data_IF_327046750297
#
_entry.id   IF_327046750297
#
_cell.length_a   1.000
_cell.length_b   1.000
_cell.length_c   1.000
_cell.angle_alpha   90.00
_cell.angle_beta   90.00
_cell.angle_gamma   90.00
#
_symmetry.space_group_name_H-M   'P 1'
#
loop_
_entity.id
_entity.type
_entity.pdbx_description
1 polymer ?
#
# COMPACT_ATOMS: atom_id res chain seq x y z
N UNK A 1 24.95 22.32 80.05
CA UNK A 1 23.90 23.01 79.29
C UNK A 1 23.91 22.12 77.98
N UNK A 2 22.26 21.70 77.87
CA UNK A 2 21.25 20.69 76.63
C UNK A 2 21.78 21.98 75.16
N UNK A 3 22.20 20.98 74.48
CA UNK A 3 21.65 20.99 73.46
C UNK A 3 20.58 20.38 72.47
N UNK A 4 19.37 20.96 72.15
CA UNK A 4 18.29 20.73 71.59
C UNK A 4 18.87 20.35 70.29
N UNK A 5 18.59 18.61 69.77
CA UNK A 5 18.43 18.51 68.14
C UNK A 5 17.10 18.53 67.92
N UNK A 6 16.76 19.44 66.83
CA UNK A 6 15.05 19.13 66.00
C UNK A 6 14.69 18.49 65.37
N UNK A 7 13.85 17.05 66.12
CA UNK A 7 13.64 16.10 64.37
C UNK A 7 12.58 16.91 63.38
N UNK A 8 13.30 16.70 62.15
CA UNK A 8 12.50 16.94 61.38
C UNK A 8 12.03 16.07 60.75
N UNK A 9 10.39 15.82 60.29
CA UNK A 9 10.09 15.37 59.50
C UNK A 9 9.86 15.07 58.38
N UNK A 10 9.95 13.38 57.91
CA UNK A 10 10.11 13.67 56.93
C UNK A 10 8.86 13.87 55.61
N UNK A 11 9.80 14.70 54.55
CA UNK A 11 8.43 15.50 54.05
C UNK A 11 7.51 14.18 53.16
N UNK A 12 6.25 14.81 53.18
CA UNK A 12 5.87 13.87 52.30
C UNK A 12 5.98 12.85 50.96
N UNK A 13 6.01 11.84 50.83
CA UNK A 13 6.20 11.30 49.69
C UNK A 13 4.98 11.92 48.47
N UNK A 14 5.53 12.94 47.45
CA UNK A 14 4.68 12.97 46.48
C UNK A 14 4.17 11.88 45.77
N UNK A 15 2.75 11.60 45.79
CA UNK A 15 2.03 10.91 45.18
C UNK A 15 2.60 10.83 43.37
N UNK A 16 3.36 10.59 42.76
CA UNK A 16 3.76 9.88 41.95
C UNK A 16 2.33 9.88 40.84
N UNK A 17 2.06 10.83 39.96
CA UNK A 17 0.28 10.76 39.26
C UNK A 17 1.07 9.02 38.45
N UNK A 18 0.07 8.88 38.17
CA UNK A 18 -0.30 7.30 37.58
C UNK A 18 0.40 8.18 35.83
N UNK A 19 1.48 7.87 35.37
CA UNK A 19 2.00 8.18 34.11
C UNK A 19 0.69 7.72 33.13
N UNK A 20 0.15 8.62 32.23
CA UNK A 20 -1.11 8.01 31.39
C UNK A 20 -0.39 6.86 30.52
N UNK A 21 -0.94 5.82 30.56
CA UNK A 21 -0.43 4.92 29.89
C UNK A 21 -0.17 5.08 28.31
N UNK A 22 1.24 4.48 27.85
CA UNK A 22 0.71 3.40 26.65
C UNK A 22 -0.55 3.25 25.40
N UNK A 23 -0.76 4.18 25.01
CA UNK A 23 -1.92 4.19 24.09
C UNK A 23 -1.10 4.35 22.61
N UNK A 24 -1.33 3.36 22.17
CA UNK A 24 -0.90 3.21 20.43
C UNK A 24 -2.24 3.79 19.53
N UNK A 25 -1.97 5.45 19.10
CA UNK A 25 -2.99 5.94 18.42
C UNK A 25 -2.15 6.07 17.30
N UNK A 26 -2.91 6.24 16.10
CA UNK A 26 -2.96 6.49 14.79
C UNK A 26 -3.87 7.55 13.87
N UNK A 27 -3.16 8.60 13.93
CA UNK A 27 -4.45 9.92 13.40
C UNK A 27 -4.72 9.48 11.75
N UNK A 28 -5.98 10.27 11.76
CA UNK A 28 -6.91 10.01 10.44
C UNK A 28 -5.70 10.78 9.21
N UNK A 29 -5.60 10.00 8.11
CA UNK A 29 -4.78 10.98 6.80
C UNK A 29 -5.18 10.55 5.66
N UNK A 30 -5.05 10.81 4.98
CA UNK A 30 -4.83 10.97 3.13
C UNK A 30 -4.39 9.66 3.06
N UNK A 31 -5.06 8.78 2.28
CA UNK A 31 -4.65 7.26 1.57
C UNK A 31 -4.48 7.31 -0.09
N UNK A 32 -4.20 6.44 -0.27
CA UNK A 32 -3.64 6.13 -1.87
C UNK A 32 -3.73 4.55 -2.09
N UNK A 33 -5.02 4.15 -3.20
CA UNK A 33 -5.40 3.25 -2.96
C UNK A 33 -5.78 2.90 -4.72
N UNK A 34 -4.31 1.91 -5.35
CA UNK A 34 -4.54 1.63 -6.62
C UNK A 34 -6.02 0.83 -6.62
N UNK A 35 -6.19 1.54 -8.16
CA UNK A 35 -7.98 0.87 -8.93
C UNK A 35 -7.16 -0.40 -9.84
N UNK A 36 -7.88 -2.19 -9.64
CA UNK A 36 -7.74 -2.40 -10.03
C UNK A 36 -9.14 -3.20 -10.80
N UNK A 37 -9.34 -4.02 -11.83
CA UNK A 37 -10.39 -4.59 -11.92
C UNK A 37 -11.35 -3.56 -12.72
N UNK A 38 -12.14 -3.89 -13.50
CA UNK A 38 -13.32 -3.41 -14.72
C UNK A 38 -14.90 -4.11 -14.49
N UNK A 39 -15.19 -4.58 -14.53
CA UNK A 39 -16.19 -5.35 -14.07
C UNK A 39 -15.95 -5.04 -11.91
N UNK A 40 -15.50 -5.33 -11.37
CA UNK A 40 -15.62 -5.30 -9.79
C UNK A 40 -14.49 -4.30 -9.63
N UNK A 41 -14.31 -2.96 -9.52
CA UNK A 41 -13.11 -2.76 -8.82
C UNK A 41 -12.81 -2.64 -7.71
N UNK A 42 -11.37 -2.54 -7.79
CA UNK A 42 -10.86 -3.23 -6.00
C UNK A 42 -9.93 -2.03 -5.58
N UNK A 43 -9.67 -1.46 -4.64
CA UNK A 43 -8.69 -0.45 -4.02
C UNK A 43 -7.59 -1.29 -3.32
N UNK A 44 -6.68 -1.19 -3.97
CA UNK A 44 -5.60 -1.76 -3.17
C UNK A 44 -4.68 -0.44 -2.43
N UNK A 45 -4.15 -0.67 -1.34
CA UNK A 45 -3.65 0.58 -0.46
C UNK A 45 -2.00 0.50 -0.89
N UNK A 46 -1.40 1.84 -1.29
CA UNK A 46 -0.03 1.79 -1.62
C UNK A 46 0.20 2.41 -0.27
N UNK A 47 1.45 1.03 0.43
CA UNK A 47 1.69 1.73 1.74
C UNK A 47 3.39 2.71 1.38
N UNK A 48 3.31 2.92 2.97
CA UNK A 48 4.51 3.53 3.30
C UNK A 48 5.06 3.18 4.54
N UNK A 49 6.56 2.83 4.18
CA UNK A 49 6.73 2.45 5.39
C UNK A 49 7.42 3.31 6.67
N UNK A 50 7.79 4.63 5.82
CA UNK A 50 8.33 6.25 6.97
C UNK A 50 7.15 6.53 7.81
N UNK A 51 5.99 5.74 7.37
CA UNK A 51 4.53 6.43 8.13
C UNK A 51 3.96 5.47 9.02
N UNK A 52 3.80 5.53 9.79
CA UNK A 52 2.85 4.44 11.15
C UNK A 52 1.75 4.18 10.24
N UNK A 53 0.91 5.86 10.33
CA UNK A 53 -0.35 5.72 9.46
C UNK A 53 -0.48 4.72 8.04
N UNK A 54 0.43 4.29 7.32
CA UNK A 54 0.59 3.81 6.25
C UNK A 54 0.96 1.80 6.26
N UNK A 55 1.29 1.93 7.64
CA UNK A 55 1.59 0.41 7.59
C UNK A 55 0.77 -0.70 7.82
N UNK A 56 -0.39 -0.96 6.87
CA UNK A 56 -1.32 -1.78 6.40
C UNK A 56 -1.43 -1.32 5.09
N UNK A 57 -1.16 -3.13 4.93
CA UNK A 57 -1.75 -3.71 3.75
C UNK A 57 -2.92 -3.80 3.78
N UNK A 58 -4.00 -3.48 2.76
CA UNK A 58 -5.14 -3.63 2.37
C UNK A 58 -5.79 -3.87 1.39
N UNK A 59 -6.57 -4.51 0.82
CA UNK A 59 -7.38 -4.78 -0.20
C UNK A 59 -9.21 -5.05 -0.18
N UNK A 60 -9.93 -4.41 -0.92
CA UNK A 60 -10.96 -4.66 -1.11
C UNK A 60 -11.74 -4.31 -2.18
N UNK A 61 -12.61 -4.85 -2.51
CA UNK A 61 -13.71 -4.46 -3.39
C UNK A 61 -14.55 -2.90 -2.99
N UNK A 62 -14.00 -2.22 -4.01
CA UNK A 62 -14.76 -0.60 -3.60
C UNK A 62 -15.99 -0.84 -4.80
N UNK A 63 -17.23 -0.23 -4.64
CA UNK A 63 -18.07 0.07 -5.48
C UNK A 63 -18.67 1.59 -5.66
N UNK A 64 -18.22 2.27 -6.81
CA UNK A 64 -18.30 3.51 -7.18
C UNK A 64 -19.43 3.67 -7.72
N UNK A 65 -19.69 5.25 -7.64
CA UNK A 65 -21.15 5.60 -8.57
C UNK A 65 -20.62 5.26 -9.84
N UNK A 66 -22.23 5.24 -10.43
CA UNK A 66 -22.23 4.94 -11.83
C UNK A 66 -21.47 5.76 -13.07
N UNK A 67 -21.82 6.75 -12.66
CA UNK A 67 -21.13 7.88 -13.75
C UNK A 67 -19.14 8.19 -13.42
N UNK A 68 -18.72 8.08 -11.88
CA UNK A 68 -17.71 7.43 -11.69
C UNK A 68 -16.87 6.73 -12.40
N UNK A 69 -17.53 5.30 -12.18
CA UNK A 69 -17.56 3.85 -12.65
C UNK A 69 -17.35 4.04 -14.13
N UNK A 70 -17.91 4.80 -15.00
CA UNK A 70 -18.15 4.43 -16.48
C UNK A 70 -16.54 5.64 -16.70
N UNK A 71 -16.59 6.54 -15.92
CA UNK A 71 -15.16 7.52 -16.46
C UNK A 71 -13.63 6.94 -16.04
N UNK A 72 -14.16 5.59 -15.29
CA UNK A 72 -13.02 4.60 -14.52
C UNK A 72 -12.36 3.81 -15.59
N UNK A 73 -13.56 2.84 -16.72
CA UNK A 73 -13.50 1.90 -17.40
C UNK A 73 -13.14 2.84 -18.36
N UNK A 74 -13.63 3.72 -19.10
CA UNK A 74 -13.01 4.87 -20.25
C UNK A 74 -11.41 5.26 -20.20
N UNK A 75 -10.64 5.12 -19.03
CA UNK A 75 -9.52 5.61 -19.13
C UNK A 75 -8.84 4.34 -19.04
N UNK A 76 -9.41 3.24 -18.02
CA UNK A 76 -8.62 1.70 -18.01
C UNK A 76 -8.68 1.19 -19.32
N UNK A 77 -9.47 0.91 -19.77
CA UNK A 77 -9.73 0.78 -21.31
C UNK A 77 -9.07 1.04 -22.13
N UNK A 78 -8.63 2.21 -21.94
CA UNK A 78 -7.27 3.11 -22.61
C UNK A 78 -5.97 2.90 -22.38
N UNK A 79 -6.11 2.74 -21.51
CA UNK A 79 -4.49 3.08 -20.81
C UNK A 79 -4.81 1.45 -19.78
N UNK A 80 -4.36 0.22 -20.36
CA UNK A 80 -4.79 -0.86 -19.12
C UNK A 80 -3.86 -1.13 -18.49
N UNK A 81 -2.79 -0.69 -18.33
CA UNK A 81 -1.54 -0.92 -17.15
C UNK A 81 -1.59 0.57 -16.42
N UNK A 82 -1.90 1.58 -16.89
CA UNK A 82 -1.58 2.39 -16.14
C UNK A 82 -1.82 2.74 -14.61
N UNK A 83 -1.28 3.17 -13.86
CA UNK A 83 -1.38 3.65 -12.31
C UNK A 83 -2.79 4.47 -12.32
N UNK A 84 -3.98 3.63 -11.83
CA UNK A 84 -5.15 4.57 -11.79
C UNK A 84 -5.07 4.73 -9.97
N UNK A 85 -5.39 5.80 -9.46
CA UNK A 85 -5.59 5.88 -7.93
C UNK A 85 -6.47 7.12 -7.04
N UNK A 86 -7.03 6.37 -6.32
CA UNK A 86 -8.34 6.63 -5.15
C UNK A 86 -7.47 7.29 -4.35
N UNK A 87 -8.10 8.29 -4.17
CA UNK A 87 -7.68 9.00 -3.23
C UNK A 87 -8.65 9.44 -1.30
N UNK A 88 -8.61 9.50 -0.95
CA UNK A 88 -9.70 9.47 0.26
C UNK A 88 -9.67 11.47 -0.04
N UNK A 89 -10.72 12.51 -0.38
CA UNK A 89 -10.84 13.67 0.42
C UNK A 89 -10.34 14.53 1.26
N UNK A 90 -9.55 15.58 1.44
CA UNK A 90 -8.89 15.84 2.60
C UNK A 90 -9.88 16.09 3.48
N UNK A 91 -10.71 16.70 3.42
CA UNK A 91 -12.32 16.86 4.58
C UNK A 91 -12.62 15.67 4.97
N UNK A 92 -12.55 14.40 4.52
CA UNK A 92 -12.62 13.15 4.65
C UNK A 92 -11.14 12.08 5.18
N UNK A 93 -10.35 12.73 5.92
CA UNK A 93 -9.41 11.75 6.45
C UNK A 93 -10.08 11.13 7.30
N UNK A 94 -9.46 9.53 7.45
CA UNK A 94 -9.81 7.94 8.29
C UNK A 94 -8.48 7.35 8.43
N UNK A 95 -8.18 6.58 9.28
CA UNK A 95 -7.47 5.33 9.37
C UNK A 95 -7.11 4.23 8.93
N UNK A 96 -6.50 4.07 8.38
CA UNK A 96 -6.91 2.44 7.81
C UNK A 96 -7.63 0.91 8.52
N UNK A 97 -7.68 1.18 9.62
CA UNK A 97 -8.30 0.01 10.59
C UNK A 97 -10.00 0.30 10.52
N UNK A 98 -10.14 1.79 10.44
CA UNK A 98 -11.56 1.66 10.45
C UNK A 98 -12.21 1.06 9.60
N UNK A 99 -11.15 0.91 8.30
CA UNK A 99 -12.32 -0.38 6.83
C UNK A 99 -12.69 -1.21 7.45
N UNK A 100 -11.62 -2.41 8.13
CA UNK A 100 -11.91 -2.98 8.54
C UNK A 100 -12.85 -3.41 9.12
N UNK A 101 -12.81 -2.12 10.17
CA UNK A 101 -13.55 -2.45 11.84
C UNK A 101 -14.75 -2.13 11.56
N UNK A 102 -15.29 -1.80 9.86
CA UNK A 102 -16.64 -1.33 9.45
C UNK A 102 -17.04 0.04 10.12
N UNK A 103 -16.30 0.55 10.36
CA UNK A 103 -16.32 2.35 11.06
C UNK A 103 -16.35 3.69 10.09
N UNK A 104 -15.76 2.56 9.06
CA UNK A 104 -15.29 3.78 7.65
C UNK A 104 -16.11 2.87 6.33
N UNK A 105 -17.40 2.51 6.17
CA UNK A 105 -18.40 2.11 5.19
C UNK A 105 -18.42 2.83 4.01
N UNK A 106 -18.44 3.96 3.68
CA UNK A 106 -18.27 4.89 2.53
C UNK A 106 -17.57 6.24 3.44
N UNK A 107 -16.39 6.47 2.08
CA UNK A 107 -15.60 7.96 2.06
C UNK A 107 -15.81 8.90 1.24
N UNK A 108 -15.38 10.16 0.99
CA UNK A 108 -15.52 10.91 0.15
C UNK A 108 -14.23 11.00 -0.67
N UNK A 109 -14.20 10.54 -2.08
CA UNK A 109 -13.03 10.35 -2.61
C UNK A 109 -12.72 11.83 -3.75
N UNK A 110 -11.42 11.36 -4.81
CA UNK A 110 -11.32 11.29 -5.90
C UNK A 110 -10.78 10.11 -6.74
N UNK A 111 -10.76 10.33 -7.63
CA UNK A 111 -9.86 9.36 -8.82
C UNK A 111 -8.63 10.40 -9.82
N UNK A 112 -7.57 10.05 -9.50
CA UNK A 112 -6.50 10.16 -10.31
C UNK A 112 -5.60 9.38 -11.77
N UNK A 113 -5.05 9.97 -12.58
CA UNK A 113 -4.18 8.84 -13.56
C UNK A 113 -2.62 9.42 -13.53
N UNK A 114 -1.96 8.18 -13.35
CA UNK A 114 -0.61 8.43 -12.83
C UNK A 114 0.10 8.91 -11.83
N UNK A 115 1.52 8.93 -11.62
CA UNK A 115 1.81 10.24 -10.50
C UNK A 115 2.75 11.04 -10.85
N UNK A 116 1.96 12.41 -10.45
CA UNK A 116 2.44 13.70 -10.84
C UNK A 116 4.14 13.84 -10.69
N UNK A 117 4.62 14.58 -11.25
CA UNK A 117 6.48 15.38 -10.74
C UNK A 117 6.16 15.75 -9.66
N UNK A 118 6.87 15.44 -9.09
CA UNK A 118 6.95 16.39 -7.29
C UNK A 118 7.55 17.48 -7.86
N UNK A 119 6.96 18.76 -7.64
CA UNK A 119 7.36 20.30 -7.55
C UNK A 119 8.43 20.67 -6.80
N UNK A 120 9.53 21.05 -6.87
CA UNK A 120 10.59 21.17 -5.99
C UNK A 120 10.05 22.26 -4.53
N UNK A 121 9.35 23.06 -5.02
CA UNK A 121 8.50 24.27 -4.11
C UNK A 121 7.53 23.31 -3.06
N UNK A 122 7.15 22.00 -3.73
CA UNK A 122 6.60 21.62 -2.92
C UNK A 122 7.14 20.30 -2.09
N UNK A 123 8.42 20.08 -1.92
CA UNK A 123 9.12 18.42 -1.14
C UNK A 123 9.24 19.26 -0.07
N UNK A 124 9.32 20.45 0.79
CA UNK A 124 9.28 20.71 1.89
C UNK A 124 8.53 20.66 2.54
N UNK A 125 7.10 21.10 2.21
CA UNK A 125 5.47 20.55 2.57
C UNK A 125 5.48 19.47 3.62
N UNK A 126 5.18 19.61 5.14
CA UNK A 126 5.01 18.68 5.25
C UNK A 126 3.91 17.91 5.16
N UNK A 127 2.77 18.76 4.23
CA UNK A 127 1.35 18.26 4.28
C UNK A 127 1.56 17.91 2.83
N UNK A 128 2.65 18.06 1.90
CA UNK A 128 2.67 17.12 0.13
C UNK A 128 1.57 16.25 0.29
N UNK A 129 0.55 16.28 -0.38
CA UNK A 129 -0.10 15.02 -1.08
C UNK A 129 0.15 15.64 -2.90
N UNK A 130 1.22 14.58 -3.57
CA UNK A 130 0.77 14.68 -4.87
C UNK A 130 -0.59 14.75 -5.51
N UNK A 131 -1.41 14.61 -5.15
CA UNK A 131 -2.64 14.25 -5.90
C UNK A 131 -3.54 15.01 -5.30
N UNK A 132 -2.78 16.43 -4.37
CA UNK A 132 -3.56 18.06 -4.35
C UNK A 132 -4.66 18.37 -5.52
N UNK A 133 -5.57 18.15 -5.66
CA UNK A 133 -6.61 18.49 -6.99
C UNK A 133 -6.56 20.28 -6.68
N UNK A 134 -5.71 20.99 -5.92
CA UNK A 134 -6.02 22.57 -5.70
C UNK A 134 -4.91 22.77 -6.15
N UNK A 135 -3.81 21.95 -6.40
CA UNK A 135 -2.14 22.53 -6.56
C UNK A 135 -1.45 22.13 -7.69
N UNK A 136 -1.48 20.19 -7.90
CA UNK A 136 -1.15 19.71 -8.51
C UNK A 136 -1.73 19.36 -9.84
N UNK A 137 -2.58 18.28 -9.40
CA UNK A 137 -3.36 17.53 -10.46
C UNK A 137 -5.01 17.36 -10.55
N UNK A 138 -5.37 17.34 -11.46
CA UNK A 138 -7.18 17.48 -12.36
C UNK A 138 -6.88 16.01 -11.72
N UNK A 139 -8.37 15.43 -10.61
CA UNK A 139 -9.22 13.95 -10.90
C UNK A 139 -9.69 13.90 -12.25
N UNK A 140 -9.38 12.44 -12.92
CA UNK A 140 -10.70 11.88 -13.05
C UNK A 140 -11.89 12.08 -13.51
N UNK A 141 -12.23 12.10 -11.89
CA UNK A 141 -13.55 12.04 -11.52
C UNK A 141 -12.95 12.44 -9.72
N UNK A 142 -13.93 13.33 -9.45
CA UNK A 142 -13.42 14.10 -8.29
C UNK A 142 -14.69 14.35 -7.46
N UNK A 143 -14.64 14.59 -6.16
CA UNK A 143 -15.50 14.24 -5.03
C UNK A 143 -16.53 13.77 -5.45
N UNK A 144 -16.34 12.46 -5.01
CA UNK A 144 -17.71 11.58 -4.70
C UNK A 144 -17.96 10.35 -4.22
N UNK A 145 -19.03 9.82 -3.39
CA UNK A 145 -18.58 8.91 -2.07
C UNK A 145 -18.38 7.30 -2.93
N UNK A 146 -17.38 7.28 -1.96
CA UNK A 146 -17.14 5.19 -2.43
C UNK A 146 -17.41 4.78 -1.40
N UNK A 147 -17.98 3.71 -1.97
CA UNK A 147 -18.78 2.38 -0.97
C UNK A 147 -17.64 1.71 -0.79
N UNK A 148 -17.44 1.03 0.81
CA UNK A 148 -16.34 -0.54 0.86
C UNK A 148 -17.25 -1.27 0.74
N UNK A 149 -16.70 -2.20 -0.21
CA UNK A 149 -17.49 -3.33 -0.46
C UNK A 149 -16.64 -4.79 0.82
N UNK A 150 -16.38 -5.46 -0.09
CA UNK A 150 -16.10 -6.82 0.47
C UNK A 150 -14.16 -6.79 0.76
N UNK A 151 -13.92 -7.09 1.94
CA UNK A 151 -12.20 -7.21 2.17
C UNK A 151 -11.93 -8.48 1.90
N UNK A 152 -10.81 -8.15 1.09
CA UNK A 152 -10.47 -9.25 0.40
C UNK A 152 -8.73 -9.45 1.16
N UNK A 153 -8.06 -8.47 1.62
CA UNK A 153 -6.63 -8.46 2.69
C UNK A 153 -6.79 -7.10 3.63
N UNK A 154 -6.65 -7.37 4.73
CA UNK A 154 -6.32 -6.47 5.83
C UNK A 154 -4.99 -7.25 6.77
N UNK A 155 -4.00 -6.55 6.77
CA UNK A 155 -3.23 -7.11 7.32
C UNK A 155 -2.17 -5.52 7.86
N UNK A 156 -2.12 -5.39 9.06
CA UNK A 156 -1.02 -4.66 9.84
C UNK A 156 0.32 -5.34 9.60
N UNK A 157 1.41 -4.49 9.56
CA UNK A 157 3.37 -5.06 9.46
C UNK A 157 3.46 -5.49 10.69
N UNK A 158 3.87 -6.31 10.75
CA UNK A 158 4.86 -7.03 12.23
C UNK A 158 5.97 -7.25 11.77
N UNK A 159 7.02 -5.85 11.99
CA UNK A 159 8.18 -5.66 11.71
C UNK A 159 9.04 -6.63 12.05
N UNK A 160 9.02 -7.59 13.03
CA UNK A 160 9.60 -8.89 13.41
C UNK A 160 9.41 -10.39 12.55
N UNK A 161 8.73 -10.03 11.51
CA UNK A 161 8.88 -10.90 9.77
C UNK A 161 9.69 -10.72 9.22
N UNK A 162 10.35 -12.11 8.47
CA UNK A 162 11.56 -11.68 8.34
C UNK A 162 11.24 -11.94 6.67
N UNK A 163 11.88 -11.24 5.86
CA UNK A 163 11.88 -11.52 4.20
C UNK A 163 11.80 -12.91 3.77
N UNK A 164 11.01 -13.24 2.57
CA UNK A 164 11.14 -15.20 2.20
C UNK A 164 11.80 -14.99 1.27
N UNK A 165 12.71 -16.00 0.79
CA UNK A 165 13.73 -16.41 0.03
C UNK A 165 12.80 -15.58 -1.50
N UNK A 166 11.94 -15.68 -2.30
CA UNK A 166 11.08 -15.80 -2.72
C UNK A 166 9.70 -14.72 -2.97
N UNK A 167 9.33 -14.26 -4.09
CA UNK A 167 8.02 -13.49 -3.46
C UNK A 167 6.64 -14.19 -3.49
N UNK A 168 5.82 -13.99 -2.49
CA UNK A 168 4.47 -14.31 -2.59
C UNK A 168 3.54 -13.48 -2.62
N UNK A 169 2.36 -13.84 -3.28
CA UNK A 169 1.63 -12.34 -3.53
C UNK A 169 0.03 -13.01 -2.98
N UNK A 170 -0.87 -12.29 -2.65
CA UNK A 170 -2.15 -12.49 -2.88
C UNK A 170 -3.07 -12.52 -4.34
N UNK A 171 -3.12 -13.49 -4.68
CA UNK A 171 -3.99 -14.27 -5.87
C UNK A 171 -5.46 -13.47 -5.72
N UNK A 172 -5.96 -12.96 -6.59
CA UNK A 172 -7.66 -12.58 -5.64
C UNK A 172 -8.60 -12.24 -6.74
N UNK A 173 -9.66 -12.26 -6.95
CA UNK A 173 -10.30 -11.72 -8.22
C UNK A 173 -11.88 -11.82 -7.83
N UNK A 174 -12.77 -11.57 -9.17
CA UNK A 174 -14.11 -12.11 -8.81
C UNK A 174 -14.23 -12.37 -10.06
N UNK A 175 -15.74 -13.04 -10.68
CA UNK A 175 -16.47 -12.79 -12.28
C UNK A 175 -15.45 -12.76 -13.37
N UNK A 176 -14.20 -13.63 -13.49
CA UNK A 176 -13.74 -14.16 -14.48
C UNK A 176 -12.39 -12.85 -14.22
N UNK A 177 -12.23 -12.16 -13.78
CA UNK A 177 -11.23 -11.16 -13.82
C UNK A 177 -10.15 -11.89 -12.28
N UNK A 178 -8.72 -11.69 -12.82
CA UNK A 178 -8.49 -11.89 -11.60
C UNK A 178 -6.81 -11.42 -11.06
N UNK A 179 -5.89 -10.87 -10.05
CA UNK A 179 -5.18 -9.78 -9.70
C UNK A 179 -4.19 -10.60 -8.78
N UNK A 180 -2.97 -9.79 -8.59
CA UNK A 180 -2.04 -10.09 -7.73
C UNK A 180 -1.39 -8.77 -7.16
N UNK A 181 -1.31 -9.09 -5.71
CA UNK A 181 -0.67 -7.82 -5.07
C UNK A 181 0.67 -8.61 -4.39
N UNK A 182 1.64 -8.15 -4.25
CA UNK A 182 3.11 -8.79 -3.41
C UNK A 182 2.63 -8.66 -2.15
N UNK A 183 2.67 -9.75 -1.30
CA UNK A 183 2.79 -9.68 0.39
C UNK A 183 4.28 -9.56 0.54
N UNK A 184 4.33 -8.21 1.08
CA UNK A 184 5.11 -6.99 2.07
C UNK A 184 5.23 -7.91 3.29
N UNK A 185 6.26 -7.26 4.27
CA UNK A 185 6.70 -7.42 5.19
C UNK A 185 6.87 -6.90 6.19
N UNK A 186 7.51 -5.00 5.67
CA UNK A 186 8.05 -4.31 6.62
C UNK A 186 9.23 -4.61 7.58
N UNK A 187 10.15 -5.64 7.42
CA UNK A 187 10.68 -5.62 7.83
C UNK A 187 11.56 -5.02 8.90
N UNK A 188 11.43 -4.89 10.04
CA UNK A 188 12.86 -4.14 10.90
C UNK A 188 14.10 -4.45 10.13
N UNK A 189 15.09 -3.44 9.78
CA UNK A 189 16.31 -3.85 9.46
C UNK A 189 17.62 -3.02 9.91
N UNK A 190 17.24 -2.30 10.86
CA UNK A 190 17.87 -1.80 11.71
C UNK A 190 18.54 -2.32 12.98
N UNK A 191 19.57 -2.31 13.79
CA UNK A 191 19.35 -2.54 15.06
C UNK A 191 19.12 -1.99 16.39
N UNK A 192 19.06 -2.36 17.60
CA UNK A 192 18.12 -1.68 18.32
C UNK A 192 19.11 -0.32 19.17
N UNK A 193 19.92 -0.17 18.30
CA UNK A 193 20.68 1.10 18.61
C UNK A 193 21.20 2.38 17.44
N UNK A 194 20.11 1.82 16.56
CA UNK A 194 20.44 2.61 15.18
C UNK A 194 18.39 3.02 14.81
N UNK A 195 18.51 4.59 14.34
CA UNK A 195 17.16 4.23 13.83
C UNK A 195 16.41 3.67 13.12
N UNK A 196 15.17 3.22 12.93
CA UNK A 196 14.63 2.41 12.70
C UNK A 196 14.38 2.59 11.42
N UNK A 197 15.13 1.15 10.75
CA UNK A 197 14.89 1.14 8.87
C UNK A 197 14.19 -0.17 8.81
N UNK A 198 13.06 -0.02 7.63
CA UNK A 198 12.01 -1.04 7.63
C UNK A 198 12.11 -1.20 5.97
N UNK A 199 12.52 -2.66 5.58
CA UNK A 199 12.92 -3.57 4.32
C UNK A 199 13.90 -4.58 4.19
N UNK A 200 14.76 -3.97 2.94
CA UNK A 200 14.25 -4.31 1.76
C UNK A 200 12.95 -4.89 1.45
N UNK A 201 12.19 -3.77 0.60
CA UNK A 201 11.02 -4.68 0.10
C UNK A 201 10.32 -3.91 -1.69
N UNK A 202 9.06 -4.21 -1.83
CA UNK A 202 8.49 -3.94 -2.69
C UNK A 202 7.11 -3.96 -3.00
N UNK A 203 6.51 -2.71 -3.49
CA UNK A 203 5.02 -2.74 -3.92
C UNK A 203 5.15 -3.34 -5.73
N UNK A 204 4.38 -4.43 -5.77
CA UNK A 204 4.02 -4.64 -6.78
C UNK A 204 2.52 -5.60 -6.84
N UNK A 205 1.85 -4.37 -7.72
CA UNK A 205 0.46 -4.79 -8.17
C UNK A 205 0.05 -5.19 -9.88
N UNK A 206 -0.83 -6.36 -10.37
CA UNK A 206 -0.53 -6.44 -11.02
C UNK A 206 -2.55 -7.15 -11.53
N UNK A 207 -2.64 -7.06 -13.18
CA UNK A 207 -3.62 -7.81 -13.09
C UNK A 207 -3.53 -8.74 -13.95
N UNK A 208 -4.17 -9.97 -14.11
CA UNK A 208 -4.01 -11.45 -14.79
C UNK A 208 -4.93 -11.04 -16.32
N UNK A 209 -4.46 -11.78 -17.25
CA UNK A 209 -5.23 -11.98 -18.53
C UNK A 209 -6.36 -12.42 -18.39
N UNK A 210 -6.86 -13.39 -17.20
CA UNK A 210 -8.36 -13.45 -17.78
C UNK A 210 -7.81 -14.78 -15.32
N UNK A 211 -8.96 -14.91 -15.08
CA UNK A 211 -8.72 -15.35 -13.86
C UNK A 211 -8.85 -16.99 -14.44
N UNK A 212 -7.75 -17.67 -13.64
CA UNK A 212 -7.30 -19.20 -13.28
C UNK A 212 -8.13 -19.92 -13.20
N UNK A 213 -7.68 -21.12 -13.92
CA UNK A 213 -8.90 -22.22 -14.46
C UNK A 213 -8.98 -23.15 -12.95
N UNK A 214 -7.64 -23.39 -12.38
CA UNK A 214 -7.61 -24.34 -11.80
C UNK A 214 -7.46 -24.14 -10.09
N UNK A 215 -8.56 -22.61 -9.60
CA UNK A 215 -8.55 -21.49 -8.51
C UNK A 215 -10.46 -21.72 -8.69
N UNK A 216 -10.81 -22.00 -8.19
CA UNK A 216 -12.32 -22.17 -7.65
C UNK A 216 -13.10 -20.64 -7.74
N UNK A 217 -13.94 -20.56 -8.47
CA UNK A 217 -14.54 -18.93 -7.86
C UNK A 217 -14.69 -18.50 -6.57
N UNK A 218 -14.80 -19.15 -5.39
CA UNK A 218 -14.92 -18.94 -4.52
C UNK A 218 -13.90 -18.50 -3.34
N UNK A 219 -12.87 -19.58 -3.98
CA UNK A 219 -11.29 -19.70 -3.53
C UNK A 219 -10.54 -18.01 -3.80
N UNK A 220 -11.01 -17.63 -5.64
CA UNK A 220 -10.35 -16.38 -6.10
C UNK A 220 -11.19 -15.45 -5.67
N UNK A 221 -12.71 -15.35 -5.27
CA UNK A 221 -12.76 -14.37 -4.22
C UNK A 221 -12.80 -13.93 -2.86
N UNK A 222 -12.13 -14.95 -2.42
CA UNK A 222 -11.56 -15.04 -0.88
C UNK A 222 -10.01 -14.59 -0.72
N UNK A 223 -9.31 -14.62 -2.04
CA UNK A 223 -8.24 -14.32 -1.94
C UNK A 223 -6.72 -15.33 -1.70
N UNK A 224 -6.09 -15.65 -2.50
CA UNK A 224 -5.41 -16.93 -1.74
C UNK A 224 -3.65 -16.81 -2.00
N UNK A 225 -3.06 -17.06 -0.79
CA UNK A 225 -1.45 -16.59 -1.12
C UNK A 225 -0.99 -17.94 -2.36
N UNK A 226 -0.22 -17.13 -2.87
CA UNK A 226 1.14 -18.20 -3.75
C UNK A 226 2.25 -17.55 -3.65
N UNK A 227 3.16 -18.67 -4.27
CA UNK A 227 4.52 -18.65 -3.80
C UNK A 227 5.36 -17.93 -5.62
N UNK A 228 5.62 -17.27 -6.17
CA UNK A 228 6.45 -17.05 -6.99
C UNK A 228 7.97 -17.28 -7.26
N UNK A 229 8.50 -18.28 -7.87
CA UNK A 229 9.74 -18.61 -7.45
C UNK A 229 10.65 -18.33 -8.28
N UNK A 230 10.29 -17.71 -9.21
CA UNK A 230 11.01 -17.09 -10.46
C UNK A 230 11.32 -15.34 -9.59
N UNK A 231 10.97 -15.17 -8.69
CA UNK A 231 11.00 -13.88 -8.46
C UNK A 231 12.08 -13.93 -6.95
N UNK A 232 13.30 -14.38 -7.21
CA UNK A 232 14.02 -13.98 -5.46
C UNK A 232 14.21 -13.00 -4.90
N UNK A 233 13.78 -12.77 -3.59
CA UNK A 233 13.82 -11.56 -2.88
C UNK A 233 15.32 -11.49 -2.07
N UNK A 234 15.71 -12.92 -1.64
CA UNK A 234 17.14 -12.78 -1.05
C UNK A 234 17.87 -13.98 -2.26
N UNK A 235 18.97 -13.89 -2.24
CA UNK A 235 20.03 -15.05 -2.83
C UNK A 235 20.13 -16.02 -1.53
N UNK A 236 21.12 -16.88 -1.55
CA UNK A 236 21.53 -17.93 -1.00
C UNK A 236 22.30 -17.88 0.18
N UNK A 237 23.23 -16.41 0.32
CA UNK A 237 23.61 -16.16 1.04
C UNK A 237 22.49 -15.14 2.24
N UNK A 238 21.45 -15.09 1.69
CA UNK A 238 20.82 -14.06 2.64
C UNK A 238 21.16 -12.94 2.12
N UNK A 239 21.35 -11.94 1.22
CA UNK A 239 21.46 -11.11 0.87
C UNK A 239 20.26 -10.86 -0.12
N UNK A 240 19.49 -9.22 -0.38
CA UNK A 240 18.21 -9.01 -0.99
C UNK A 240 18.16 -8.70 -1.98
N UNK A 241 17.91 -9.50 -2.90
CA UNK A 241 17.82 -8.93 -4.19
C UNK A 241 16.39 -8.61 -5.06
N UNK A 242 16.02 -7.60 -4.33
CA UNK A 242 14.80 -6.76 -4.57
C UNK A 242 14.47 -6.54 -5.80
N UNK A 243 13.40 -6.32 -6.86
CA UNK A 243 13.43 -6.22 -8.23
C UNK A 243 13.05 -4.51 -8.17
N UNK A 244 14.10 -3.98 -9.02
CA UNK A 244 13.62 -2.63 -9.11
C UNK A 244 12.76 -2.44 -10.35
N UNK A 245 12.08 -2.97 -10.56
CA UNK A 245 11.28 -3.25 -12.12
C UNK A 245 10.41 -3.94 -11.51
N UNK A 246 9.35 -3.71 -12.64
CA UNK A 246 7.87 -5.41 -13.03
C UNK A 246 8.71 -6.27 -13.08
N UNK A 247 9.30 -7.83 -12.18
CA UNK A 247 9.71 -8.97 -12.66
C UNK A 247 9.27 -9.53 -13.77
N UNK A 248 7.39 -8.92 -14.06
CA UNK A 248 6.91 -9.69 -15.46
C UNK A 248 6.74 -9.17 -16.33
N UNK A 249 6.37 -9.46 -17.78
CA UNK A 249 6.16 -9.23 -18.91
C UNK A 249 5.14 -9.03 -19.41
N UNK A 250 4.21 -7.93 -19.72
CA UNK A 250 2.28 -8.43 -20.25
C UNK A 250 2.30 -9.72 -21.13
N UNK A 251 1.41 -10.34 -20.82
CA UNK A 251 0.93 -11.66 -21.90
C UNK A 251 2.58 -12.46 -21.35
N UNK A 252 3.36 -12.63 -20.20
CA UNK A 252 4.07 -13.39 -19.69
C UNK A 252 3.09 -14.66 -18.90
N UNK A 253 3.33 -15.75 -19.35
CA UNK A 253 3.04 -17.11 -18.54
C UNK A 253 4.12 -17.20 -17.48
N UNK A 254 3.75 -16.81 -15.91
CA UNK A 254 4.32 -17.18 -15.07
C UNK A 254 4.15 -18.73 -14.11
N UNK A 255 4.79 -19.10 -13.85
CA UNK A 255 5.01 -19.87 -12.28
C UNK A 255 4.19 -19.59 -11.14
N UNK A 256 3.23 -20.20 -10.75
CA UNK A 256 3.07 -20.19 -9.10
C UNK A 256 2.89 -21.46 -8.49
N UNK A 257 2.88 -21.21 -7.27
CA UNK A 257 2.75 -22.30 -6.10
C UNK A 257 1.72 -21.82 -5.45
N UNK A 258 0.47 -22.50 -5.34
CA UNK A 258 -0.70 -22.38 -4.13
C UNK A 258 0.17 -22.86 -3.15
N UNK A 259 0.43 -21.24 -2.04
CA UNK A 259 0.39 -21.35 -0.78
C UNK A 259 1.86 -22.20 -0.74
N UNK A 260 2.40 -21.81 -1.83
CA UNK A 260 4.32 -22.58 -1.77
C UNK A 260 3.84 -24.30 -2.26
N UNK A 261 3.38 -24.77 -2.27
CA UNK A 261 3.35 -26.30 -2.56
C UNK A 261 2.63 -26.74 -3.75
N UNK A 262 3.81 -27.87 -4.47
CA UNK A 262 3.56 -28.20 -5.75
C UNK A 262 2.55 -28.66 -5.76
N UNK A 263 1.99 -29.08 -7.23
CA UNK A 263 2.52 -28.77 -8.40
C UNK A 263 2.27 -27.32 -8.47
N UNK A 264 3.21 -26.88 -9.75
CA UNK A 264 3.45 -25.09 -10.37
C UNK A 264 2.02 -25.39 -11.04
N UNK A 265 1.16 -24.43 -10.79
CA UNK A 265 0.18 -23.65 -11.40
C UNK A 265 0.55 -22.64 -12.38
N UNK A 266 -0.20 -22.52 -13.55
CA UNK A 266 0.26 -21.15 -14.13
C UNK A 266 -0.90 -19.79 -14.37
N UNK A 267 -0.61 -18.61 -14.56
CA UNK A 267 -1.26 -17.47 -14.30
C UNK A 267 -0.35 -16.78 -15.74
N UNK A 268 -1.34 -15.98 -16.58
CA UNK A 268 -0.49 -15.03 -17.77
C UNK A 268 -0.72 -14.00 -16.52
N UNK A 269 0.01 -12.88 -17.00
CA UNK A 269 0.04 -11.48 -17.10
C UNK A 269 -1.00 -10.73 -17.85
N UNK A 270 -1.70 -9.97 -17.45
CA UNK A 270 -2.49 -8.62 -18.34
C UNK A 270 -1.65 -7.54 -18.58
N UNK A 271 -1.36 -7.17 -17.13
CA UNK A 271 -0.38 -5.59 -16.78
C UNK A 271 -0.37 -5.23 -15.81
N UNK A 272 0.90 -4.85 -15.40
CA UNK A 272 1.47 -4.84 -14.36
C UNK A 272 1.49 -3.11 -13.88
N UNK A 273 0.53 -2.70 -12.78
CA UNK A 273 -0.21 -1.44 -12.55
C UNK A 273 0.91 -0.52 -11.58
N UNK A 274 1.15 -1.34 -10.75
CA UNK A 274 2.41 -0.52 -9.89
C UNK A 274 2.97 -1.77 -9.37
N UNK A 275 4.96 -1.18 -10.07
CA UNK A 275 5.85 -1.35 -9.13
C UNK A 275 6.80 -0.36 -8.11
N UNK A 276 6.98 -0.70 -7.03
CA UNK A 276 7.49 0.60 -6.79
C UNK A 276 8.55 -0.10 -5.48
N UNK A 277 9.78 0.43 -5.16
CA UNK A 277 10.49 0.54 -4.21
C UNK A 277 10.51 1.56 -2.82
N UNK A 278 10.37 2.98 -3.70
CA UNK A 278 10.30 4.09 -2.96
C UNK A 278 9.42 4.22 -1.69
N UNK A 279 7.84 3.42 -1.42
CA UNK A 279 7.48 3.65 -0.62
C UNK A 279 7.75 2.36 0.49
N UNK A 280 7.81 1.19 -0.07
CA UNK A 280 8.26 0.27 0.41
C UNK A 280 9.54 -0.32 1.40
N UNK A 281 10.55 1.32 1.54
CA UNK A 281 11.66 0.97 1.87
C UNK A 281 12.10 2.45 3.34
N UNK A 282 12.67 2.21 3.96
CA UNK A 282 13.32 3.10 4.40
C UNK A 282 14.61 3.76 3.58
N UNK A 283 14.31 4.83 3.61
CA UNK A 283 16.20 5.37 2.55
C UNK A 283 17.52 4.47 2.71
N UNK A 284 17.89 4.35 3.88
CA UNK A 284 18.85 3.08 4.33
C UNK A 284 19.02 2.07 4.24
N UNK A 285 18.02 1.47 3.50
CA UNK A 285 17.73 0.32 3.10
C UNK A 285 16.94 0.22 1.30
N UNK A 286 17.23 1.46 0.83
CA UNK A 286 16.65 1.41 -0.21
C UNK A 286 17.51 0.50 -1.42
N UNK A 287 16.57 -0.72 -2.41
CA UNK A 287 17.45 -1.33 -2.69
C UNK A 287 18.03 -0.61 -4.50
N UNK A 288 17.16 0.36 -4.86
CA UNK A 288 17.12 0.99 -6.19
C UNK A 288 17.49 2.33 -6.19
N UNK A 289 17.72 2.81 -7.14
CA UNK A 289 17.96 4.54 -7.43
C UNK A 289 16.63 5.21 -7.49
N UNK A 290 16.47 6.44 -7.01
CA UNK A 290 15.40 7.32 -6.75
C UNK A 290 14.81 7.14 -8.26
N UNK A 291 15.20 7.30 -8.91
CA UNK A 291 14.69 7.25 -10.37
C UNK A 291 14.32 5.91 -11.12
N UNK A 292 14.59 4.63 -10.01
CA UNK A 292 14.18 3.07 -10.57
C UNK A 292 13.41 2.94 -9.41
N UNK A 293 13.15 4.06 -8.69
CA UNK A 293 12.32 3.61 -7.39
C UNK A 293 10.27 3.62 -7.24
N UNK A 294 10.02 4.15 -7.84
CA UNK A 294 8.70 4.58 -8.61
C UNK A 294 8.72 3.85 -10.34
N UNK A 295 8.24 2.78 -10.24
CA UNK A 295 7.72 2.04 -12.01
C UNK A 295 6.74 1.95 -12.35
N UNK A 296 6.00 3.40 -12.26
CA UNK A 296 4.30 3.70 -12.64
C UNK A 296 4.25 4.60 -13.61
N UNK A 297 3.07 4.43 -14.56
CA UNK A 297 2.51 5.73 -15.22
C UNK A 297 2.74 7.19 -14.50
N UNK A 298 3.24 7.85 -15.42
CA UNK A 298 3.43 9.43 -14.88
C UNK A 298 1.86 9.71 -15.03
N UNK A 299 1.95 11.03 -14.57
CA UNK A 299 0.29 11.80 -14.82
C UNK A 299 0.46 12.18 -16.46
N UNK A 300 -0.25 12.17 -17.07
CA UNK A 300 -0.95 12.68 -18.53
C UNK A 300 -1.06 14.13 -17.95
N UNK A 301 -0.47 14.84 -19.18
CA UNK A 301 0.03 16.84 -19.12
C UNK A 301 -1.76 17.21 -19.06
N UNK A 302 -2.44 16.74 -19.84
CA UNK A 302 -3.87 17.49 -19.34
C UNK A 302 -4.73 17.41 -18.16
N UNK A 303 -3.77 16.50 -17.32
CA UNK A 303 -4.02 16.99 -16.12
C UNK A 303 -3.50 17.56 -14.98
N UNK A 304 -2.49 17.62 -15.49
CA UNK A 304 -1.42 18.90 -15.28
C UNK A 304 -2.10 20.08 -14.56
N UNK A 305 -2.11 21.04 -13.81
CA UNK A 305 -2.85 22.50 -13.45
C UNK A 305 -1.78 23.56 -13.90
N UNK A 306 -0.37 22.65 -14.02
CA UNK A 306 0.70 23.65 -14.24
C UNK A 306 0.41 23.92 -16.13
N UNK A 307 -0.05 22.70 -16.66
CA UNK A 307 -0.70 22.74 -18.08
C UNK A 307 -1.52 23.31 -18.63
N UNK A 308 -2.50 24.50 -17.38
CA UNK A 308 -3.26 25.15 -17.94
C UNK A 308 -3.56 26.14 -18.10
#
# INVERSE_FOLDING_TARGET
MPHHMHHEAPAASAAVEPQHANVVDNPPHLHAFSLMGYEHVFAVHMTQYHHEVHKYQIAYRVDLPEAVLQEYRQVRRNNPGDFIVMCNHAEDPFIIPAIPAGEKPTFRANIFQGMPSFPPEYLDDPHFFPWDPQKVVLPIAGDFTATVGRMVLFRPFAHHYQQPKVATYLLFGEDGEAHMTNLQTASLASGPFEPDAFGPDYDHQLTLKSAPDWLSPTLLKAGVVVTVPSVRLRDDAGTPTIPCASPFANGQTIEVMYRGMGPARQVTVGHSVLCATGVSNSEAVMPCSEEASMNISPTPDRFLISSQ
#
